data_IF_426376968788
#
_entry.id   IF_426376968788
#
_cell.length_a   1.000
_cell.length_b   1.000
_cell.length_c   1.000
_cell.angle_alpha   90.00
_cell.angle_beta   90.00
_cell.angle_gamma   90.00
#
_symmetry.space_group_name_H-M   'P 1'
#
loop_
_entity.id
_entity.type
_entity.pdbx_description
1 polymer ?
#
# COMPACT_ATOMS: atom_id res chain seq x y z
N UNK A 1 15.26 -15.67 7.07
CA UNK A 1 15.28 -16.19 5.73
C UNK A 1 16.58 -16.57 5.06
N UNK A 2 16.23 -18.03 5.07
CA UNK A 2 17.37 -18.91 4.42
C UNK A 2 17.39 -18.65 2.74
N UNK A 3 16.29 -18.59 1.67
CA UNK A 3 16.87 -18.32 0.20
C UNK A 3 16.28 -16.96 0.01
N UNK A 4 16.45 -16.47 -0.81
CA UNK A 4 16.12 -14.60 -1.94
C UNK A 4 14.60 -15.23 -2.23
N UNK A 5 13.83 -16.23 -1.84
CA UNK A 5 12.67 -16.51 -2.24
C UNK A 5 11.27 -16.14 -1.05
N UNK A 6 12.17 -16.92 0.05
CA UNK A 6 11.76 -16.46 1.10
C UNK A 6 12.13 -15.25 1.49
N UNK A 7 12.96 -14.29 1.07
CA UNK A 7 12.87 -12.77 1.62
C UNK A 7 12.07 -12.10 0.90
N UNK A 8 11.91 -12.69 -0.64
CA UNK A 8 10.56 -11.93 -1.29
C UNK A 8 9.21 -12.12 -0.63
N UNK A 9 8.77 -13.28 -0.85
CA UNK A 9 7.37 -13.15 -0.39
C UNK A 9 6.97 -12.73 1.19
N UNK A 10 8.44 -12.85 2.37
CA UNK A 10 8.21 -11.98 3.52
C UNK A 10 8.17 -10.73 3.78
N UNK A 11 8.98 -9.89 2.68
CA UNK A 11 8.91 -8.60 2.38
C UNK A 11 7.45 -8.03 1.81
N UNK A 12 6.97 -9.21 0.89
CA UNK A 12 5.88 -8.68 0.20
C UNK A 12 5.04 -8.71 0.76
N UNK A 13 4.59 -9.63 1.78
CA UNK A 13 3.70 -9.75 2.62
C UNK A 13 3.61 -8.87 3.83
N UNK A 14 4.49 -8.51 4.31
CA UNK A 14 4.56 -7.67 5.26
C UNK A 14 3.91 -6.23 4.36
N UNK A 15 4.75 -6.05 3.16
CA UNK A 15 4.68 -4.61 1.88
C UNK A 15 3.15 -4.52 2.52
N UNK A 16 2.39 -5.64 2.13
CA UNK A 16 0.57 -5.44 1.74
C UNK A 16 0.05 -5.59 2.43
N UNK A 17 0.45 -6.41 3.60
CA UNK A 17 -0.33 -6.79 4.91
C UNK A 17 -0.41 -5.35 6.23
N UNK A 18 0.88 -5.26 6.59
CA UNK A 18 1.21 -4.08 7.36
C UNK A 18 1.56 -2.92 6.83
N UNK A 19 2.36 -2.26 5.70
CA UNK A 19 3.01 -1.06 5.66
C UNK A 19 2.19 0.04 4.79
N UNK A 20 1.72 -0.67 3.44
CA UNK A 20 0.95 -0.43 2.54
C UNK A 20 -0.36 0.17 3.27
N UNK A 21 -1.01 -0.26 4.20
CA UNK A 21 -2.12 -0.16 5.20
C UNK A 21 -2.07 0.36 6.28
N UNK A 22 -0.68 0.46 6.84
CA UNK A 22 -0.97 1.56 8.10
C UNK A 22 0.37 2.51 8.46
N UNK A 23 0.92 2.74 7.58
CA UNK A 23 2.15 3.65 6.95
C UNK A 23 1.35 4.85 6.27
N UNK A 24 1.12 6.23 7.06
CA UNK A 24 0.71 7.27 6.77
C UNK A 24 2.06 7.98 6.38
N UNK A 25 1.49 8.82 5.16
CA UNK A 25 2.74 9.48 3.81
C UNK A 25 1.93 10.53 4.15
N UNK A 26 2.67 11.68 4.26
CA UNK A 26 2.69 13.37 4.23
C UNK A 26 2.47 13.78 2.66
N UNK A 27 3.51 13.26 2.06
CA UNK A 27 3.27 13.28 0.29
C UNK A 27 2.16 12.89 0.03
N UNK A 28 1.46 11.50 0.75
CA UNK A 28 -0.16 11.56 0.11
C UNK A 28 -0.97 11.82 0.86
N UNK A 29 -0.54 13.20 1.49
CA UNK A 29 -1.91 14.12 2.22
C UNK A 29 -2.24 13.75 3.53
N UNK A 30 -1.55 12.21 4.29
CA UNK A 30 -1.60 12.05 5.80
C UNK A 30 -2.33 10.70 5.48
N UNK A 31 -2.51 9.87 4.57
CA UNK A 31 -3.24 8.74 3.80
C UNK A 31 -1.71 7.52 4.26
N UNK A 32 -2.68 6.67 4.13
CA UNK A 32 -1.76 5.10 3.61
C UNK A 32 -1.86 5.02 2.22
N UNK A 33 -0.96 4.32 1.69
CA UNK A 33 -0.53 4.19 0.23
C UNK A 33 -1.80 3.39 0.11
N UNK A 34 -2.61 2.32 0.62
CA UNK A 34 -4.34 2.08 0.09
C UNK A 34 -5.47 2.48 0.10
N UNK A 35 -5.51 3.50 1.11
CA UNK A 35 -6.01 4.43 1.43
C UNK A 35 -6.32 6.08 0.23
N UNK A 36 -5.13 6.21 -0.24
CA UNK A 36 -4.42 7.02 -0.80
C UNK A 36 -5.28 6.18 -2.46
N UNK A 37 -5.09 5.09 -2.78
CA UNK A 37 -5.37 4.42 -4.07
C UNK A 37 -7.21 4.66 -3.93
N UNK A 38 -7.80 4.22 -2.66
CA UNK A 38 -9.51 3.92 -2.64
C UNK A 38 -9.80 5.32 -3.35
N UNK A 39 -9.35 6.29 -2.35
CA UNK A 39 -9.74 7.67 -2.75
C UNK A 39 -9.66 8.39 -4.18
N UNK A 40 -8.52 7.50 -4.89
CA UNK A 40 -8.14 7.85 -6.39
C UNK A 40 -9.33 7.20 -7.30
N UNK A 41 -9.54 5.84 -7.12
CA UNK A 41 -10.73 4.90 -7.49
C UNK A 41 -11.73 5.71 -7.43
N UNK A 42 -12.48 5.93 -6.38
CA UNK A 42 -13.89 6.72 -6.30
C UNK A 42 -13.49 7.83 -6.88
N UNK A 43 -12.58 8.72 -7.67
CA UNK A 43 -12.59 10.01 -7.78
C UNK A 43 -12.81 10.47 -9.32
N UNK A 44 -12.13 8.91 -9.67
CA UNK A 44 -12.01 8.66 -11.17
C UNK A 44 -13.18 7.69 -11.37
N UNK A 45 -14.31 7.09 -11.06
CA UNK A 45 -15.59 6.56 -10.96
C UNK A 45 -16.36 7.60 -10.98
N UNK A 46 -16.71 8.65 -10.32
CA UNK A 46 -17.07 9.80 -10.02
C UNK A 46 -17.28 10.61 -11.19
N UNK A 47 -15.76 10.59 -11.88
CA UNK A 47 -15.69 11.79 -13.12
C UNK A 47 -15.78 11.13 -14.31
N UNK A 48 -16.47 9.67 -14.43
CA UNK A 48 -16.36 8.44 -15.66
C UNK A 48 -17.81 8.98 -15.98
#
# INVERSE_FOLDING_TARGET
FATRSQVYQGVGEWIERFYNRQRIHTALGGYSPVEYELKQQSTWAEAA
#
